data_IF_438268714850
#
_entry.id   IF_438268714850
#
_cell.length_a   1.000
_cell.length_b   1.000
_cell.length_c   1.000
_cell.angle_alpha   90.00
_cell.angle_beta   90.00
_cell.angle_gamma   90.00
#
_symmetry.space_group_name_H-M   'P 1'
#
loop_
_entity.id
_entity.type
_entity.pdbx_description
1 polymer ?
#
# COMPACT_ATOMS: atom_id res chain seq x y z
N UNK A 1 13.34 8.34 39.60
CA UNK A 1 12.72 7.28 38.72
C UNK A 1 11.44 7.52 38.78
N UNK A 2 11.01 7.65 37.29
CA UNK A 2 9.57 8.12 36.95
C UNK A 2 9.10 6.89 35.66
N UNK A 3 9.02 5.09 36.17
CA UNK A 3 7.97 5.00 34.91
C UNK A 3 7.39 5.15 34.47
N UNK A 4 7.32 5.80 33.53
CA UNK A 4 5.80 6.26 33.02
C UNK A 4 5.46 5.08 31.90
N UNK A 5 5.04 4.07 33.01
CA UNK A 5 4.27 3.09 31.83
C UNK A 5 2.99 3.69 31.34
N UNK A 6 2.82 3.97 30.44
CA UNK A 6 1.80 4.25 29.67
C UNK A 6 0.80 3.02 29.87
N UNK A 7 -0.50 3.44 30.05
CA UNK A 7 -1.85 2.43 30.61
C UNK A 7 -2.13 2.26 29.34
N UNK A 8 -2.61 0.64 28.80
CA UNK A 8 -3.43 0.28 27.62
C UNK A 8 -4.57 1.11 27.68
N UNK A 9 -4.75 1.65 26.31
CA UNK A 9 -6.01 2.43 25.93
C UNK A 9 -6.64 0.90 25.32
N UNK A 10 -7.33 0.63 26.33
CA UNK A 10 -8.58 -0.37 26.46
C UNK A 10 -9.69 0.59 25.12
N UNK A 11 -9.72 -0.36 24.06
CA UNK A 11 -10.52 0.21 22.81
C UNK A 11 -11.52 -0.89 22.97
N UNK A 12 -12.45 -0.56 23.25
CA UNK A 12 -13.87 -1.30 23.41
C UNK A 12 -14.68 -1.28 21.92
N UNK A 13 -14.00 -1.66 21.14
CA UNK A 13 -14.47 -1.65 19.87
C UNK A 13 -16.00 -3.05 20.12
N UNK A 14 -17.03 -2.49 19.85
CA UNK A 14 -17.86 -3.73 19.99
C UNK A 14 -18.18 -4.29 18.51
N UNK A 15 -17.72 -5.58 19.21
CA UNK A 15 -18.25 -6.82 18.28
C UNK A 15 -19.75 -6.39 17.64
N UNK A 16 -19.73 -5.67 15.82
CA UNK A 16 -20.89 -5.60 15.38
C UNK A 16 -21.06 -6.52 14.28
N UNK A 17 -20.38 -7.69 14.29
CA UNK A 17 -19.84 -8.56 13.12
C UNK A 17 -20.05 -7.90 11.90
N UNK A 18 -20.73 -8.51 10.36
CA UNK A 18 -20.52 -7.86 9.25
C UNK A 18 -21.83 -8.39 8.59
N UNK A 19 -22.09 -7.87 7.26
CA UNK A 19 -23.43 -8.40 6.54
C UNK A 19 -23.90 -9.74 6.44
N UNK A 20 -22.55 -10.55 6.77
CA UNK A 20 -22.67 -11.92 6.48
C UNK A 20 -22.66 -12.76 8.07
N UNK A 21 -22.27 -11.99 8.84
CA UNK A 21 -22.47 -12.73 10.11
C UNK A 21 -22.44 -11.68 11.36
N UNK A 22 -23.53 -11.58 12.45
CA UNK A 22 -23.59 -10.88 13.28
C UNK A 22 -22.90 -10.78 14.24
N UNK A 23 -21.88 -11.46 14.60
CA UNK A 23 -21.03 -11.58 15.64
C UNK A 23 -19.42 -12.14 14.60
N UNK A 24 -18.28 -11.48 14.71
CA UNK A 24 -16.90 -12.01 13.97
C UNK A 24 -16.30 -13.05 15.20
N UNK A 25 -16.34 -13.32 16.51
CA UNK A 25 -15.95 -14.18 16.78
C UNK A 25 -16.80 -15.80 16.70
N UNK A 26 -18.09 -15.53 16.48
CA UNK A 26 -19.31 -16.53 16.01
C UNK A 26 -19.15 -16.83 14.61
N UNK A 27 -18.51 -16.18 14.00
CA UNK A 27 -18.27 -16.61 12.09
C UNK A 27 -17.54 -18.02 11.93
N UNK A 28 -18.62 -18.59 11.10
CA UNK A 28 -18.14 -20.21 11.07
C UNK A 28 -17.57 -20.58 9.64
N UNK A 29 -16.67 -19.11 9.14
CA UNK A 29 -16.17 -19.12 8.04
C UNK A 29 -14.60 -19.50 8.03
N UNK A 30 -14.00 -20.20 7.70
CA UNK A 30 -12.37 -20.76 7.63
C UNK A 30 -11.69 -19.15 7.56
N UNK A 31 -12.29 -18.59 6.94
CA UNK A 31 -11.49 -17.03 6.56
C UNK A 31 -11.96 -15.47 5.84
N UNK A 32 -12.04 -14.56 7.07
CA UNK A 32 -12.62 -13.18 7.16
C UNK A 32 -12.56 -12.14 5.72
N UNK A 33 -13.50 -12.25 5.33
CA UNK A 33 -13.45 -11.37 3.86
C UNK A 33 -12.72 -10.29 4.12
N UNK A 34 -12.46 -9.56 5.05
CA UNK A 34 -11.68 -8.17 5.64
C UNK A 34 -10.49 -8.14 5.98
N UNK A 35 -10.54 -9.74 6.15
CA UNK A 35 -8.43 -10.18 6.62
C UNK A 35 -8.02 -10.39 5.55
N UNK A 36 -7.58 -9.72 5.03
CA UNK A 36 -7.06 -9.37 3.78
C UNK A 36 -5.50 -9.31 4.36
N UNK A 37 -5.03 -10.35 4.49
CA UNK A 37 -3.64 -10.21 4.43
C UNK A 37 -3.36 -9.17 3.61
N UNK A 38 -2.64 -8.12 4.01
CA UNK A 38 -1.86 -7.51 2.57
C UNK A 38 -0.67 -7.71 2.20
N UNK A 39 -0.87 -8.58 1.49
CA UNK A 39 0.45 -9.36 0.42
C UNK A 39 1.00 -8.00 0.22
N UNK A 40 2.36 -7.84 0.60
CA UNK A 40 3.27 -7.09 0.52
C UNK A 40 3.26 -7.18 -0.77
N UNK A 41 2.79 -6.06 -1.71
CA UNK A 41 2.55 -6.41 -3.04
C UNK A 41 4.20 -6.35 -3.31
N UNK A 42 4.92 -7.30 -3.45
CA UNK A 42 5.78 -7.74 -4.74
C UNK A 42 5.69 -6.92 -5.90
N UNK A 43 5.91 -6.18 -6.44
CA UNK A 43 5.94 -5.64 -7.54
C UNK A 43 6.26 -6.48 -8.62
N UNK A 44 4.72 -6.43 -9.53
CA UNK A 44 4.82 -7.48 -10.83
C UNK A 44 6.21 -7.06 -11.52
N UNK A 45 6.98 -8.20 -12.04
CA UNK A 45 8.54 -7.61 -12.27
C UNK A 45 7.87 -6.75 -13.57
N UNK A 46 6.88 -6.61 -14.28
CA UNK A 46 6.38 -5.75 -14.95
C UNK A 46 6.16 -3.75 -14.14
N UNK A 47 5.97 -3.64 -13.36
CA UNK A 47 5.67 -2.58 -12.12
C UNK A 47 7.08 -2.22 -12.31
N UNK A 48 8.40 -3.17 -12.01
CA UNK A 48 9.84 -2.20 -11.84
C UNK A 48 10.16 -1.84 -12.99
N UNK A 49 9.87 -2.69 -13.89
CA UNK A 49 10.50 -1.91 -15.17
C UNK A 49 9.54 -0.36 -15.71
N UNK A 50 8.43 -0.74 -15.49
CA UNK A 50 7.50 0.58 -15.19
C UNK A 50 8.10 1.69 -14.96
N UNK A 51 8.49 1.42 -13.72
CA UNK A 51 8.97 2.35 -12.52
C UNK A 51 10.54 2.91 -12.94
N UNK A 52 11.21 2.14 -13.33
CA UNK A 52 12.40 2.33 -14.42
C UNK A 52 12.45 3.06 -15.41
N UNK A 53 10.95 2.72 -16.16
CA UNK A 53 11.08 3.49 -17.26
C UNK A 53 10.64 4.79 -17.12
N UNK A 54 9.27 5.23 -16.15
CA UNK A 54 9.42 6.42 -15.75
C UNK A 54 10.35 7.41 -15.18
N UNK A 55 11.21 6.84 -14.49
CA UNK A 55 12.98 7.27 -14.02
C UNK A 55 13.04 7.77 -14.77
N UNK A 56 13.90 6.37 -16.05
CA UNK A 56 14.30 7.10 -17.72
C UNK A 56 13.68 8.70 -18.49
N UNK A 57 12.46 8.28 -18.38
CA UNK A 57 11.79 9.70 -19.30
C UNK A 57 11.93 10.88 -18.70
N UNK A 58 11.58 10.85 -17.28
CA UNK A 58 11.73 11.94 -16.69
C UNK A 58 13.41 12.56 -16.53
N UNK A 59 14.52 11.75 -16.83
CA UNK A 59 15.70 12.21 -17.04
C UNK A 59 16.39 12.59 -18.48
N UNK A 60 15.42 11.88 -19.30
CA UNK A 60 15.39 12.91 -20.45
C UNK A 60 14.25 13.74 -20.94
N UNK A 61 13.97 14.24 -19.86
CA UNK A 61 13.26 15.84 -19.43
C UNK A 61 11.45 15.95 -19.88
N UNK A 62 10.94 14.60 -20.03
CA UNK A 62 9.99 14.66 -20.37
C UNK A 62 9.07 14.87 -18.96
N UNK A 63 7.98 15.97 -19.48
CA UNK A 63 6.97 16.75 -18.52
C UNK A 63 6.13 15.40 -17.95
N UNK A 64 5.70 15.71 -16.48
CA UNK A 64 4.64 14.74 -15.74
C UNK A 64 3.26 14.62 -16.47
N UNK A 65 2.80 15.18 -17.48
CA UNK A 65 1.91 15.31 -18.30
C UNK A 65 2.35 13.81 -19.37
N UNK A 66 3.27 14.14 -20.16
CA UNK A 66 3.50 13.64 -21.06
C UNK A 66 3.43 12.33 -20.58
N UNK A 67 4.45 11.79 -19.63
CA UNK A 67 4.98 10.43 -18.62
C UNK A 67 3.14 9.94 -18.31
N UNK A 68 2.00 10.64 -17.71
CA UNK A 68 1.06 10.28 -17.39
C UNK A 68 0.28 10.14 -18.35
N UNK A 69 0.37 10.39 -19.70
CA UNK A 69 -0.49 10.06 -20.99
C UNK A 69 0.17 8.49 -21.45
N UNK A 70 1.98 8.85 -21.33
CA UNK A 70 2.82 7.53 -22.04
C UNK A 70 1.84 6.17 -21.47
N UNK A 71 2.11 6.55 -19.97
CA UNK A 71 2.05 5.09 -19.02
C UNK A 71 0.93 4.51 -18.52
N UNK A 72 -0.70 5.76 -18.67
CA UNK A 72 -1.47 5.66 -18.26
C UNK A 72 -1.46 5.89 -17.06
N UNK A 73 -0.75 6.46 -16.30
CA UNK A 73 -0.65 6.37 -14.52
C UNK A 73 -1.27 7.79 -13.99
N UNK A 74 -1.47 7.67 -12.49
CA UNK A 74 -1.60 8.89 -11.93
C UNK A 74 -0.40 10.06 -11.12
N UNK A 75 -0.22 11.21 -11.27
CA UNK A 75 0.41 12.41 -10.90
C UNK A 75 0.84 11.41 -9.44
N UNK A 76 0.11 11.32 -8.42
CA UNK A 76 0.83 10.29 -7.16
C UNK A 76 1.77 8.96 -7.50
N UNK A 77 1.34 8.33 -8.37
CA UNK A 77 2.22 7.95 -9.19
C UNK A 77 3.68 7.83 -9.23
N UNK A 78 3.48 8.96 -10.77
CA UNK A 78 5.13 9.71 -11.21
C UNK A 78 5.74 10.15 -10.03
N UNK A 79 5.26 11.31 -8.83
CA UNK A 79 5.16 11.38 -7.61
C UNK A 79 6.24 10.24 -6.54
N UNK A 80 5.97 9.61 -6.55
CA UNK A 80 6.43 8.40 -5.87
C UNK A 80 7.72 7.46 -6.07
N UNK A 81 7.13 7.24 -7.55
CA UNK A 81 8.12 6.82 -8.29
C UNK A 81 9.46 7.46 -8.36
N UNK A 82 9.64 8.79 -8.28
CA UNK A 82 10.24 9.89 -8.56
C UNK A 82 10.99 10.00 -6.89
N UNK A 83 10.20 9.91 -6.01
CA UNK A 83 10.27 10.11 -4.52
C UNK A 83 11.61 8.94 -4.35
N UNK A 84 11.39 7.55 -4.53
CA UNK A 84 11.70 6.46 -3.90
C UNK A 84 13.20 6.46 -4.87
N UNK A 85 13.95 6.56 -4.20
CA UNK A 85 15.06 6.20 -4.64
C UNK A 85 15.25 4.04 -5.21
N UNK A 86 15.96 4.08 -6.31
CA UNK A 86 16.10 2.41 -6.62
C UNK A 86 16.62 1.97 -5.65
N UNK A 87 16.16 0.68 -5.18
CA UNK A 87 16.72 -0.17 -4.38
C UNK A 87 18.42 -0.54 -4.92
N UNK A 88 19.55 -0.49 -4.32
CA UNK A 88 20.62 -0.79 -4.56
C UNK A 88 20.82 -2.07 -4.77
N UNK A 89 20.48 -2.79 -6.14
CA UNK A 89 20.89 -3.89 -5.80
C UNK A 89 22.31 -4.39 -5.20
N UNK A 90 22.06 -5.44 -5.06
CA UNK A 90 23.49 -6.18 -3.68
C UNK A 90 23.94 -6.93 -5.03
#
# INVERSE_FOLDING_TARGET
MRSGLREPRFNDHPDRGCSLHSSCLECPRSACRYDKVRSVRRPPADMANRDENIRQRRAEGATIKEIRAEFVVSNNTIYRVLATKPAKGE
#
